data_IF_957281759275
#
_entry.id   IF_957281759275
#
_cell.length_a   1.000
_cell.length_b   1.000
_cell.length_c   1.000
_cell.angle_alpha   90.00
_cell.angle_beta   90.00
_cell.angle_gamma   90.00
#
_symmetry.space_group_name_H-M   'P 1'
#
loop_
_entity.id
_entity.type
_entity.pdbx_description
1 polymer ?
#
# COMPACT_ATOMS: atom_id res chain seq x y z
N UNK A 1 -11.48 11.66 13.02
CA UNK A 1 -9.98 11.73 13.63
C UNK A 1 -9.26 10.61 12.16
N UNK A 2 -8.10 11.34 11.61
CA UNK A 2 -7.50 10.91 10.61
C UNK A 2 -5.96 10.43 11.42
N UNK A 3 -6.46 9.74 12.21
CA UNK A 3 -5.07 9.08 12.96
C UNK A 3 -3.72 9.09 12.38
N UNK A 4 -2.42 9.07 13.48
CA UNK A 4 -1.05 9.11 12.45
C UNK A 4 -0.75 8.22 11.69
N UNK A 5 -0.09 8.58 10.90
CA UNK A 5 0.12 8.02 9.34
C UNK A 5 1.22 6.90 10.30
N UNK A 6 0.90 5.43 10.87
CA UNK A 6 2.00 4.61 11.16
C UNK A 6 2.70 3.88 10.38
N UNK A 7 4.12 4.08 10.14
CA UNK A 7 4.38 3.03 9.32
C UNK A 7 5.23 1.97 10.37
N UNK A 8 4.52 0.98 10.27
CA UNK A 8 5.61 -0.49 10.27
C UNK A 8 6.18 -1.41 9.56
N UNK A 9 6.45 -0.90 8.54
CA UNK A 9 7.03 -1.54 7.57
C UNK A 9 6.61 -2.41 6.49
N UNK A 10 5.05 -1.72 6.03
CA UNK A 10 4.56 -2.88 5.33
C UNK A 10 4.69 -2.21 3.83
N UNK A 11 3.74 -2.69 2.76
CA UNK A 11 3.99 -2.72 1.66
C UNK A 11 2.46 -3.31 1.20
N UNK A 12 2.02 -2.59 -0.44
CA UNK A 12 0.95 -3.18 -1.16
C UNK A 12 1.47 -3.37 -2.41
N UNK A 13 0.86 -4.55 -2.93
CA UNK A 13 1.38 -4.63 -4.39
C UNK A 13 -0.38 -5.59 -5.16
N UNK A 14 -0.02 -4.52 -6.46
CA UNK A 14 -1.08 -4.82 -7.03
C UNK A 14 -0.33 -6.03 -7.74
N UNK A 15 -1.50 -7.19 -7.70
CA UNK A 15 -1.12 -8.01 -8.74
C UNK A 15 -1.98 -8.19 -9.76
N UNK A 16 -3.24 -7.53 -10.60
CA UNK A 16 -4.33 -7.68 -11.61
C UNK A 16 -3.67 -7.75 -12.82
N UNK A 17 -4.57 -7.78 -13.64
CA UNK A 17 -3.77 -7.36 -14.89
C UNK A 17 -4.05 -6.34 -15.99
N UNK A 18 -4.32 -5.00 -15.07
CA UNK A 18 -4.23 -4.15 -15.55
C UNK A 18 -2.76 -2.91 -15.24
N UNK A 19 -2.44 -2.11 -16.11
CA UNK A 19 -1.15 -1.13 -15.55
C UNK A 19 -1.40 -1.14 -14.35
N UNK A 20 -2.10 -0.15 -13.73
CA UNK A 20 -2.29 0.55 -12.41
C UNK A 20 -3.15 0.49 -12.03
N UNK A 21 -3.44 0.16 -10.64
CA UNK A 21 -4.37 -0.15 -9.74
C UNK A 21 -4.64 1.56 -9.33
N UNK A 22 -5.97 2.90 -9.07
CA UNK A 22 -6.02 3.66 -8.50
C UNK A 22 -7.13 3.74 -7.55
N UNK A 23 -7.50 4.11 -5.90
CA UNK A 23 -8.05 4.09 -5.36
C UNK A 23 -8.78 5.08 -5.30
N UNK A 24 -8.74 6.09 -6.24
CA UNK A 24 -9.17 7.61 -6.32
C UNK A 24 -9.41 8.07 -4.90
N UNK A 25 -8.21 8.12 -4.08
CA UNK A 25 -7.95 8.46 -2.75
C UNK A 25 -6.52 9.38 -2.43
N UNK A 26 -6.03 9.02 -4.11
CA UNK A 26 -4.70 9.87 -3.77
C UNK A 26 -3.49 8.43 -4.22
N UNK A 27 -3.99 7.15 -3.80
CA UNK A 27 -3.15 6.07 -4.53
C UNK A 27 -3.17 5.39 -5.55
N UNK A 28 -1.86 5.30 -6.52
CA UNK A 28 -2.02 4.76 -7.25
C UNK A 28 -0.93 3.28 -6.79
N UNK A 29 -1.49 2.03 -6.90
CA UNK A 29 -0.79 1.20 -7.03
C UNK A 29 -0.15 0.73 -8.52
N UNK A 30 1.13 0.59 -8.81
CA UNK A 30 1.08 -0.02 -10.54
C UNK A 30 1.60 -1.62 -9.88
N UNK A 31 1.00 -1.94 -10.96
CA UNK A 31 1.60 -3.77 -11.31
C UNK A 31 2.67 -4.11 -11.30
N UNK A 32 2.48 -5.51 -10.30
CA UNK A 32 3.67 -6.22 -9.81
C UNK A 32 4.87 -5.00 -9.06
N UNK A 33 4.56 -3.96 -8.69
CA UNK A 33 5.42 -2.93 -7.73
C UNK A 33 4.78 -2.90 -6.51
N UNK A 34 5.67 -2.93 -5.52
CA UNK A 34 5.58 -3.30 -4.08
C UNK A 34 5.38 -1.45 -3.70
N UNK A 35 4.76 -0.79 -3.14
CA UNK A 35 4.39 0.43 -2.50
C UNK A 35 4.88 0.69 -1.17
N UNK A 36 5.50 1.11 -0.32
CA UNK A 36 5.57 1.33 0.96
C UNK A 36 4.31 1.89 1.42
N UNK A 37 3.84 1.67 2.63
CA UNK A 37 2.35 2.20 2.69
C UNK A 37 2.66 2.33 4.36
N UNK A 38 1.67 2.94 4.95
CA UNK A 38 1.28 3.29 6.30
C UNK A 38 -0.10 2.51 6.99
N UNK A 39 -0.35 1.99 8.47
CA UNK A 39 -1.38 0.77 8.36
C UNK A 39 -2.41 1.06 7.99
N UNK A 40 -3.08 2.86 8.07
CA UNK A 40 -4.63 2.86 7.65
C UNK A 40 -4.50 2.36 6.44
N UNK A 41 -3.29 3.26 5.65
CA UNK A 41 -3.54 3.01 3.60
C UNK A 41 -3.14 1.50 3.87
N UNK A 42 -2.60 0.63 4.55
CA UNK A 42 -2.76 -0.78 4.26
C UNK A 42 -3.89 -1.03 4.42
N UNK A 43 -4.33 -1.24 5.30
CA UNK A 43 -6.09 -1.07 5.84
C UNK A 43 -7.60 -1.42 5.08
N UNK A 44 -7.27 0.29 4.10
CA UNK A 44 -7.84 0.31 2.97
C UNK A 44 -7.91 -0.29 1.97
N UNK A 45 -6.02 -0.12 1.26
CA UNK A 45 -5.83 -1.06 0.05
C UNK A 45 -6.02 -2.43 0.23
N UNK A 46 -6.22 -2.90 1.28
CA UNK A 46 -6.71 -4.60 1.64
C UNK A 46 -8.23 -4.95 1.37
N UNK A 47 -8.94 -3.58 1.22
CA UNK A 47 -10.15 -4.07 0.91
C UNK A 47 -10.74 -3.22 0.03
N UNK A 48 -9.81 -3.10 -1.36
CA UNK A 48 -10.30 -1.87 -2.00
C UNK A 48 -10.66 -2.71 -3.20
N UNK A 49 -9.58 -4.22 -3.56
CA UNK A 49 -9.58 -5.03 -4.32
C UNK A 49 -9.34 -6.58 -3.84
N UNK A 50 -9.26 -7.74 -4.13
CA UNK A 50 -8.72 -8.97 -3.96
C UNK A 50 -7.62 -9.16 -4.70
N UNK A 51 -7.15 -8.16 -5.83
CA UNK A 51 -5.79 -8.36 -6.37
C UNK A 51 -4.95 -7.61 -5.95
N UNK A 52 -4.69 -7.06 -4.71
CA UNK A 52 -4.01 -6.40 -3.67
C UNK A 52 -3.40 -7.00 -2.81
N UNK A 53 -2.23 -7.65 -2.41
CA UNK A 53 -1.36 -8.33 -1.15
C UNK A 53 -0.87 -7.13 -0.56
N UNK A 54 -1.50 -7.05 0.75
CA UNK A 54 -0.37 -6.09 1.87
C UNK A 54 0.42 -7.24 3.05
N UNK A 55 1.49 -6.76 3.09
CA UNK A 55 2.52 -7.47 3.23
C UNK A 55 1.82 -7.26 4.92
N UNK A 56 2.85 -8.44 6.12
CA UNK A 56 2.72 -8.28 7.53
C UNK A 56 3.70 -7.25 8.15
N UNK A 57 3.37 -6.72 9.03
CA UNK A 57 4.62 -5.66 9.62
C UNK A 57 5.67 -6.23 9.91
N UNK A 58 7.00 -6.11 9.09
CA UNK A 58 8.27 -6.27 9.32
C UNK A 58 8.33 -5.12 10.94
N UNK A 59 8.29 -4.53 11.43
CA UNK A 59 8.77 -3.60 12.15
C UNK A 59 9.98 -2.63 11.35
N UNK A 60 10.63 -2.70 10.34
CA UNK A 60 11.49 -1.86 9.77
C UNK A 60 10.95 -1.26 8.73
N UNK A 61 11.29 -0.02 8.96
CA UNK A 61 10.53 1.26 7.72
C UNK A 61 12.01 2.25 8.08
N UNK A 62 12.31 2.30 6.86
CA UNK A 62 13.65 3.60 6.34
C UNK A 62 13.50 4.25 5.48
N UNK A 63 12.03 4.50 5.43
CA UNK A 63 11.30 5.67 4.94
C UNK A 63 10.90 4.97 3.30
N UNK A 64 9.86 5.43 3.37
CA UNK A 64 8.87 4.76 2.04
C UNK A 64 9.27 5.89 0.82
N UNK A 65 10.30 5.93 -0.20
CA UNK A 65 10.95 6.71 -0.97
C UNK A 65 11.32 6.09 -2.71
N UNK A 66 10.47 6.15 -3.14
CA UNK A 66 10.78 6.66 -4.35
C UNK A 66 10.36 8.16 -4.48
N UNK A 67 10.82 9.20 -4.39
CA UNK A 67 10.99 10.73 -5.14
C UNK A 67 10.46 9.98 -6.26
#
# INVERSE_FOLDING_TARGET
DDGPCVFTGKTAIYFGDEDYFDDNAGHVLMQNQPLAVCDKTATVLAKASDEIHVSKSTWHYNGGGCC
#
